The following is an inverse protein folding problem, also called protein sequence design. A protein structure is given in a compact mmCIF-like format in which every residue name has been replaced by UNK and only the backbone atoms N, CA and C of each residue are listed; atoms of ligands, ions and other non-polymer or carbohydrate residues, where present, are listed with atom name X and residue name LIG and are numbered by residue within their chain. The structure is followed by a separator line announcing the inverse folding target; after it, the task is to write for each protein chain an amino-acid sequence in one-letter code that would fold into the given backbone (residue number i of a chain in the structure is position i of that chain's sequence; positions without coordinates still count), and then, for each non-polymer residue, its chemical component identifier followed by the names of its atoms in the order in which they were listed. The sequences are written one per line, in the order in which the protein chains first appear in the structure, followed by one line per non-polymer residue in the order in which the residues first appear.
data_IF_046930791792
#
_entry.id   IF_046930791792
#
_cell.length_a   1.000
_cell.length_b   1.000
_cell.length_c   1.000
_cell.angle_alpha   90.00
_cell.angle_beta   90.00
_cell.angle_gamma   90.00
#
_symmetry.space_group_name_H-M   'P 1'
#
loop_
_entity.id
_entity.type
_entity.pdbx_description
1 polymer ?
#
# COMPACT_ATOMS: atom_id res chain seq x y z
N UNK A 1 13.35 -19.08 35.03
CA UNK A 1 13.80 -18.43 33.80
C UNK A 1 12.88 -19.11 32.28
N UNK A 2 12.26 -17.89 31.95
CA UNK A 2 11.39 -18.73 30.86
C UNK A 2 12.03 -19.21 29.53
N UNK A 3 12.02 -19.86 28.72
CA UNK A 3 12.68 -20.88 27.79
C UNK A 3 12.40 -20.63 26.70
N UNK A 4 12.92 -20.41 25.21
CA UNK A 4 12.95 -19.80 23.94
C UNK A 4 12.26 -19.42 23.76
N UNK A 5 11.43 -18.91 23.07
CA UNK A 5 10.14 -17.82 22.57
C UNK A 5 9.77 -19.35 21.36
N UNK A 6 8.65 -19.26 21.44
CA UNK A 6 7.73 -20.25 20.44
C UNK A 6 8.08 -20.33 18.80
N UNK A 7 8.38 -21.20 18.25
CA UNK A 7 8.69 -21.07 16.59
C UNK A 7 7.51 -20.86 15.81
N UNK A 8 7.11 -20.14 14.69
CA UNK A 8 6.24 -19.73 14.66
C UNK A 8 5.57 -20.75 13.54
N UNK A 9 4.40 -21.59 13.14
CA UNK A 9 3.94 -22.26 13.02
C UNK A 9 4.13 -22.13 11.89
N UNK A 10 4.23 -21.20 10.74
CA UNK A 10 5.21 -21.26 9.55
C UNK A 10 6.36 -21.84 9.11
N UNK A 11 7.33 -21.71 9.91
CA UNK A 11 8.57 -22.38 9.96
C UNK A 11 8.91 -23.72 10.73
N UNK A 12 8.02 -23.57 11.82
CA UNK A 12 7.35 -25.20 12.04
C UNK A 12 6.97 -26.09 11.09
N UNK A 13 6.17 -25.59 10.35
CA UNK A 13 5.39 -26.60 9.34
C UNK A 13 6.80 -26.64 7.96
N UNK A 14 8.03 -25.00 7.47
CA UNK A 14 9.00 -25.78 6.74
C UNK A 14 9.95 -26.89 7.24
N UNK A 15 9.90 -26.36 8.50
CA UNK A 15 10.81 -27.97 9.22
C UNK A 15 10.12 -29.09 9.18
N UNK A 16 9.02 -29.39 8.60
CA UNK A 16 8.38 -31.07 8.79
C UNK A 16 7.41 -31.31 9.68
N UNK A 17 7.30 -30.16 10.11
CA UNK A 17 6.60 -30.41 11.85
C UNK A 17 6.98 -31.40 12.68
N UNK A 18 8.28 -31.07 13.45
CA UNK A 18 8.52 -32.15 14.35
C UNK A 18 7.99 -32.76 15.40
N UNK A 19 7.26 -31.63 15.73
CA UNK A 19 6.51 -31.93 17.02
C UNK A 19 4.97 -32.87 16.61
N UNK A 20 4.94 -33.23 15.51
CA UNK A 20 3.54 -34.37 15.11
C UNK A 20 2.38 -33.93 15.15
N UNK A 21 2.25 -32.54 16.20
CA UNK A 21 0.84 -32.02 16.69
C UNK A 21 0.40 -31.26 15.52
N UNK A 22 -1.26 -31.53 15.60
CA UNK A 22 -1.78 -30.61 14.78
C UNK A 22 -1.48 -29.21 14.16
N UNK A 23 -1.01 -28.56 13.39
CA UNK A 23 0.06 -27.46 13.06
C UNK A 23 -1.46 -26.67 13.00
N UNK A 24 -2.07 -25.46 13.78
CA UNK A 24 -2.98 -24.94 13.85
C UNK A 24 -2.77 -23.67 12.38
N UNK A 25 -4.12 -23.27 11.83
CA UNK A 25 -3.94 -23.01 10.06
C UNK A 25 -2.83 -22.01 10.06
N UNK A 26 -1.72 -22.23 9.78
CA UNK A 26 -0.61 -20.85 9.03
C UNK A 26 -1.44 -19.70 8.98
N UNK A 27 -2.84 -19.85 8.00
CA UNK A 27 -3.10 -18.62 7.64
C UNK A 27 -3.70 -17.87 8.74
N UNK A 28 -4.17 -18.56 10.06
CA UNK A 28 -4.29 -17.73 11.34
C UNK A 28 -3.51 -17.12 11.72
N UNK A 29 -2.45 -17.54 12.18
CA UNK A 29 -1.73 -17.50 12.56
C UNK A 29 -0.73 -16.39 12.26
N UNK A 30 0.00 -16.76 10.89
CA UNK A 30 0.55 -15.29 9.92
C UNK A 30 0.01 -14.07 10.17
N UNK A 31 0.64 -12.93 10.79
CA UNK A 31 0.61 -11.57 9.92
C UNK A 31 0.00 -11.81 9.18
N UNK A 32 -1.03 -11.55 8.39
CA UNK A 32 -1.67 -11.51 7.02
C UNK A 32 -0.63 -10.65 6.46
N UNK A 33 0.13 -11.16 5.59
CA UNK A 33 0.96 -9.91 4.95
C UNK A 33 0.34 -8.78 4.78
N UNK A 34 0.67 -7.89 5.47
CA UNK A 34 -0.75 -6.37 5.11
C UNK A 34 -1.08 -6.06 3.30
N UNK A 35 -2.03 -6.86 2.91
CA UNK A 35 -2.31 -6.96 1.22
C UNK A 35 -3.21 -5.77 2.17
N UNK A 36 -3.06 -4.69 2.19
CA UNK A 36 -3.49 -3.77 2.95
C UNK A 36 -3.11 -2.16 1.37
N UNK A 37 -4.39 -1.62 1.33
CA UNK A 37 -4.12 -0.43 0.16
C UNK A 37 -2.96 0.44 0.89
N UNK A 38 -2.19 0.73 0.83
CA UNK A 38 -1.13 1.91 1.29
C UNK A 38 -1.93 3.27 1.58
N UNK A 39 -1.12 3.77 3.06
CA UNK A 39 -1.83 4.71 3.54
C UNK A 39 -1.85 6.14 2.89
N UNK A 40 -2.66 6.87 3.19
CA UNK A 40 -3.08 8.03 2.71
C UNK A 40 -2.12 9.14 2.99
N UNK A 41 -1.25 9.65 2.14
CA UNK A 41 0.11 10.42 2.93
C UNK A 41 -1.35 11.79 3.20
N UNK A 42 -0.49 12.23 4.56
CA UNK A 42 -1.68 13.48 5.26
C UNK A 42 -0.84 15.01 4.56
N UNK A 43 -0.27 14.96 4.32
CA UNK A 43 0.30 15.86 3.00
C UNK A 43 -0.55 16.80 1.45
N UNK A 44 -0.72 15.56 1.08
CA UNK A 44 -1.75 15.60 -0.05
C UNK A 44 -2.96 16.58 0.19
N UNK A 45 -3.22 17.19 -0.93
CA UNK A 45 -4.69 18.11 -0.74
C UNK A 45 -5.65 17.25 -1.08
N UNK A 46 -6.58 17.77 -1.25
CA UNK A 46 -8.05 17.25 -0.74
C UNK A 46 -8.65 16.29 -1.88
N UNK A 47 -8.16 17.06 -3.28
CA UNK A 47 -8.28 16.18 -4.42
C UNK A 47 -6.86 15.38 -4.73
N UNK A 48 -5.87 15.88 -4.08
CA UNK A 48 -4.99 14.46 -4.18
C UNK A 48 -5.14 13.06 -3.46
N UNK A 49 -5.59 13.93 -2.26
CA UNK A 49 -6.33 12.38 -1.10
C UNK A 49 -7.48 11.75 -1.97
N UNK A 50 -8.55 12.12 -2.65
CA UNK A 50 -9.61 11.58 -3.36
C UNK A 50 -8.65 10.30 -4.53
N UNK A 51 -8.23 10.87 -4.89
CA UNK A 51 -7.71 10.32 -6.31
C UNK A 51 -6.28 9.05 -5.86
N UNK A 52 -5.59 9.42 -4.93
CA UNK A 52 -4.83 8.48 -4.43
C UNK A 52 -5.96 7.30 -3.86
N UNK A 53 -7.00 7.60 -3.12
CA UNK A 53 -7.99 6.39 -2.35
C UNK A 53 -8.17 5.55 -3.57
N UNK A 54 -8.96 6.64 -4.20
CA UNK A 54 -9.14 5.36 -5.46
C UNK A 54 -8.82 4.79 -6.14
N UNK A 55 -7.62 5.58 -6.76
CA UNK A 55 -6.69 4.74 -7.25
C UNK A 55 -5.95 3.55 -6.71
N UNK A 56 -5.57 3.31 -5.67
CA UNK A 56 -5.28 2.27 -4.60
C UNK A 56 -6.78 1.46 -4.41
N UNK A 57 -7.59 1.76 -4.33
CA UNK A 57 -8.37 1.08 -4.08
C UNK A 57 -8.77 0.16 -5.47
N UNK A 58 -8.99 0.50 -6.53
CA UNK A 58 -8.77 -0.10 -8.16
C UNK A 58 -7.56 -0.95 -7.84
N UNK A 59 -6.54 -0.02 -7.85
CA UNK A 59 -5.11 -1.24 -8.20
C UNK A 59 -5.08 -2.26 -7.02
N UNK A 60 -5.27 -2.23 -5.93
CA UNK A 60 -5.23 -3.14 -5.15
C UNK A 60 -6.70 -4.38 -5.57
N UNK A 61 -7.56 -4.26 -6.37
CA UNK A 61 -8.67 -4.64 -6.58
C UNK A 61 -8.08 -6.30 -7.85
N UNK A 62 -7.76 -5.16 -8.47
CA UNK A 62 -6.62 -5.76 -9.59
C UNK A 62 -5.45 -6.78 -9.12
N UNK A 63 -4.96 -6.61 -7.71
CA UNK A 63 -3.55 -7.13 -7.32
C UNK A 63 -2.31 -6.70 -8.37
N UNK A 64 -2.49 -5.12 -8.76
CA UNK A 64 -1.20 -4.75 -9.30
C UNK A 64 -0.60 -3.65 -7.87
N UNK A 65 -0.90 -3.30 -7.46
CA UNK A 65 -0.01 -2.79 -6.10
C UNK A 65 0.15 -3.69 -5.01
N UNK A 66 1.09 -3.01 -3.63
CA UNK A 66 1.24 -3.59 -2.80
C UNK A 66 1.85 -2.32 -1.83
N UNK A 67 1.32 -2.40 -0.48
CA UNK A 67 2.67 -1.28 0.35
C UNK A 67 3.48 -0.44 -0.13
N UNK A 68 4.22 -1.38 -1.03
CA UNK A 68 5.46 -0.80 -1.19
C UNK A 68 5.71 0.19 -2.01
N UNK A 69 4.32 0.16 -3.14
CA UNK A 69 3.86 0.92 -3.96
C UNK A 69 3.51 2.15 -3.91
N UNK A 70 3.27 2.50 -2.48
CA UNK A 70 2.71 3.76 -1.77
C UNK A 70 2.98 5.09 -2.48
N UNK A 71 4.59 5.33 -2.27
CA UNK A 71 4.99 6.82 -2.99
C UNK A 71 5.30 6.87 -4.63
N UNK A 72 4.91 5.82 -5.21
CA UNK A 72 5.17 5.67 -6.55
C UNK A 72 3.80 6.27 -6.76
N UNK A 73 2.79 5.96 -6.07
CA UNK A 73 1.26 6.33 -6.18
C UNK A 73 1.26 7.64 -5.56
N UNK A 74 1.61 7.92 -4.54
CA UNK A 74 2.01 9.43 -4.32
C UNK A 74 2.19 10.29 -5.14
N UNK A 75 3.37 10.57 -5.91
CA UNK A 75 4.55 11.07 -6.91
C UNK A 75 3.29 10.90 -7.95
N UNK A 76 2.34 9.81 -8.56
CA UNK A 76 1.92 10.03 -10.02
C UNK A 76 0.79 11.22 -9.28
N UNK A 77 0.04 10.85 -8.28
CA UNK A 77 -0.99 11.62 -8.14
C UNK A 77 -0.66 13.06 -7.70
N UNK A 78 0.36 13.21 -7.25
CA UNK A 78 0.99 14.72 -6.87
C UNK A 78 1.21 14.94 -8.81
N UNK A 79 1.77 14.89 -9.09
CA UNK A 79 2.43 15.01 -10.37
C UNK A 79 0.84 15.18 -11.45
N UNK A 80 0.14 14.38 -11.05
CA UNK A 80 -1.47 14.98 -12.32
C UNK A 80 -1.96 16.14 -11.56
N UNK A 81 -2.09 16.03 -10.35
CA UNK A 81 -3.08 17.23 -9.34
C UNK A 81 -2.43 18.61 -10.23
N UNK A 82 -0.50 18.67 -9.90
CA UNK A 82 0.02 19.91 -10.24
C UNK A 82 -0.49 20.33 -11.93
N UNK A 83 -0.30 19.05 -12.92
CA UNK A 83 0.00 19.50 -14.45
C UNK A 83 -1.54 19.80 -14.42
N UNK A 84 -2.96 18.93 -13.73
CA UNK A 84 -4.46 20.11 -13.85
C UNK A 84 -4.69 20.90 -13.51
N UNK A 85 -3.52 21.12 -12.36
CA UNK A 85 -3.95 23.10 -11.77
C UNK A 85 -3.55 23.91 -12.37
N UNK A 86 -1.94 23.31 -13.40
CA UNK A 86 -1.02 24.59 -14.18
C UNK A 86 -1.76 24.52 -16.12
N UNK A 87 -3.05 23.71 -15.83
CA UNK A 87 -3.80 23.78 -16.86
C UNK A 87 -5.23 24.97 -16.75
N UNK A 88 -5.29 24.98 -15.75
CA UNK A 88 -6.73 25.68 -15.38
C UNK A 88 -5.79 26.79 -14.84
N UNK A 89 -4.81 27.26 -14.44
CA UNK A 89 -3.82 28.41 -14.57
C UNK A 89 -3.95 28.95 -15.72
N UNK A 90 -3.24 28.55 -16.52
CA UNK A 90 -2.78 28.71 -18.34
C UNK A 90 -4.00 28.89 -19.15
N UNK A 91 -5.20 28.26 -18.97
CA UNK A 91 -7.01 28.89 -19.35
C UNK A 91 -7.01 30.04 -18.85
N UNK A 92 -7.27 30.55 -17.95
CA UNK A 92 -7.37 31.66 -17.17
C UNK A 92 -6.42 32.87 -17.45
N UNK A 93 -5.02 32.87 -17.27
CA UNK A 93 -3.82 33.59 -17.53
C UNK A 93 -3.86 33.49 -19.24
N UNK A 94 -3.79 32.95 -19.79
CA UNK A 94 -2.89 32.52 -21.19
C UNK A 94 -2.25 31.96 -21.19
N UNK A 95 -1.69 31.59 -22.18
CA UNK A 95 0.18 31.08 -22.16
C UNK A 95 1.13 32.38 -22.72
N UNK A 96 1.53 32.56 -21.84
CA UNK A 96 2.67 33.46 -21.54
C UNK A 96 4.06 33.21 -21.44
N UNK A 97 5.42 33.26 -21.98
CA UNK A 97 6.53 32.87 -21.95
C UNK A 97 7.51 34.47 -22.37
N UNK A 98 8.34 34.18 -21.38
CA UNK A 98 9.13 35.41 -21.60
C UNK A 98 10.21 34.60 -22.29
#
# INVERSE_FOLDING_TARGET
MSGPPKTPPRLHLIRGNPSKRPVKDPKKTAKKDEKGLPKIPQHLGSQGKYWFRRMAEELNAEGIISQLDARALELLVEAYTEYRHHCETLDAEGYTYR
#
